data_IF_515418206111
#
_entry.id   IF_515418206111
#
_cell.length_a   1.000
_cell.length_b   1.000
_cell.length_c   1.000
_cell.angle_alpha   90.00
_cell.angle_beta   90.00
_cell.angle_gamma   90.00
#
_symmetry.space_group_name_H-M   'P 1'
#
loop_
_entity.id
_entity.type
_entity.pdbx_description
1 polymer ?
#
# COMPACT_ATOMS: atom_id res chain seq x y z
N UNK A 1 -7.55 33.68 -7.39
CA UNK A 1 -9.09 34.38 -8.87
C UNK A 1 -9.94 33.51 -8.89
N UNK A 2 -9.28 32.34 -9.33
CA UNK A 2 -9.95 31.24 -9.89
C UNK A 2 -10.75 30.26 -8.52
N UNK A 3 -10.26 30.27 -7.16
CA UNK A 3 -10.95 29.85 -6.15
C UNK A 3 -12.31 30.55 -5.45
N UNK A 4 -12.04 31.42 -5.34
CA UNK A 4 -12.84 32.59 -5.19
C UNK A 4 -14.21 32.68 -6.12
N UNK A 5 -13.95 32.52 -7.77
CA UNK A 5 -15.04 32.34 -9.15
C UNK A 5 -15.79 30.87 -8.84
N UNK A 6 -15.21 29.46 -8.08
CA UNK A 6 -15.74 28.59 -8.06
C UNK A 6 -16.14 28.19 -6.72
N UNK A 7 -16.16 29.45 -6.07
CA UNK A 7 -16.29 29.33 -4.37
C UNK A 7 -15.97 28.15 -3.81
N UNK A 8 -14.73 27.52 -3.94
CA UNK A 8 -13.90 26.53 -3.52
C UNK A 8 -12.94 27.29 -2.20
N UNK A 9 -13.27 26.95 -0.88
CA UNK A 9 -12.18 26.90 0.17
C UNK A 9 -10.76 26.78 -0.26
N UNK A 10 -10.12 27.41 -0.04
CA UNK A 10 -8.65 27.42 -0.18
C UNK A 10 -8.15 26.63 0.84
N UNK A 11 -7.20 25.50 1.20
CA UNK A 11 -6.59 25.01 2.45
C UNK A 11 -5.47 25.05 2.35
N UNK A 12 -4.13 25.37 3.43
CA UNK A 12 -3.24 25.17 3.39
C UNK A 12 -2.43 23.78 3.88
N UNK A 13 -1.31 23.49 3.48
CA UNK A 13 -0.27 22.48 3.43
C UNK A 13 -0.04 22.12 5.10
N UNK A 14 -0.17 21.24 5.54
CA UNK A 14 -0.23 20.36 5.38
C UNK A 14 -1.65 19.62 5.54
N UNK A 15 -2.56 19.28 4.90
CA UNK A 15 -4.34 18.80 4.72
C UNK A 15 -4.62 17.51 4.08
N UNK A 16 -5.70 16.56 4.99
CA UNK A 16 -5.44 15.27 4.68
C UNK A 16 -6.59 15.52 2.89
N UNK A 17 -5.84 14.67 2.08
CA UNK A 17 -6.85 14.50 0.98
C UNK A 17 -6.87 12.73 0.93
N UNK A 18 -8.42 12.40 0.65
CA UNK A 18 -8.89 10.88 0.55
C UNK A 18 -8.58 10.46 1.80
N UNK A 19 -8.06 10.71 2.77
CA UNK A 19 -7.76 9.99 4.23
C UNK A 19 -6.25 10.23 4.20
N UNK A 20 -5.34 10.73 3.20
CA UNK A 20 -4.00 10.79 3.07
C UNK A 20 -3.95 12.26 3.33
N UNK A 21 -2.79 12.29 4.40
CA UNK A 21 -1.97 14.12 4.27
C UNK A 21 -0.96 14.17 3.59
N UNK A 22 -1.32 15.32 2.79
CA UNK A 22 -0.45 16.14 1.85
C UNK A 22 0.18 17.37 2.55
N UNK A 23 1.46 16.92 1.90
CA UNK A 23 2.73 18.07 2.29
C UNK A 23 3.12 17.67 3.51
N UNK A 24 3.26 16.49 3.81
CA UNK A 24 3.77 15.71 4.94
C UNK A 24 5.09 15.23 4.28
N UNK A 25 6.45 14.48 4.67
CA UNK A 25 7.27 14.26 3.65
C UNK A 25 7.19 12.76 3.49
N UNK A 26 7.43 12.22 2.51
CA UNK A 26 6.52 10.68 2.55
C UNK A 26 7.82 10.41 2.69
N UNK A 27 8.49 9.95 3.82
CA UNK A 27 9.65 9.21 4.27
C UNK A 27 8.70 8.69 5.84
N UNK A 28 7.75 9.92 6.10
CA UNK A 28 7.41 10.26 7.42
C UNK A 28 6.50 8.75 7.79
N UNK A 29 6.80 7.68 8.66
CA UNK A 29 5.91 6.66 8.80
C UNK A 29 4.64 6.80 9.67
N UNK A 30 4.47 8.27 9.89
CA UNK A 30 3.29 8.40 10.53
C UNK A 30 2.10 8.43 9.52
N UNK A 31 1.93 8.54 8.70
CA UNK A 31 1.12 8.38 7.58
C UNK A 31 0.71 7.22 7.46
N UNK A 32 1.66 6.14 7.58
CA UNK A 32 1.58 4.77 7.49
C UNK A 32 0.95 4.22 8.34
N UNK A 33 1.64 5.02 9.73
CA UNK A 33 0.75 4.40 10.95
C UNK A 33 -0.80 4.32 11.16
N UNK A 34 -1.36 5.48 10.53
CA UNK A 34 -2.50 5.80 10.19
C UNK A 34 -3.56 4.36 9.63
N UNK A 35 -2.74 3.76 8.66
CA UNK A 35 -3.50 2.70 8.39
C UNK A 35 -3.07 1.55 9.34
N UNK A 36 -2.42 1.47 9.94
CA UNK A 36 -2.64 0.17 11.10
C UNK A 36 -3.31 0.81 12.43
N UNK A 37 -3.73 1.96 12.66
CA UNK A 37 -4.39 2.12 13.48
C UNK A 37 -5.89 1.90 13.38
N UNK A 38 -6.10 2.42 11.76
CA UNK A 38 -7.40 1.72 11.48
C UNK A 38 -7.82 0.00 10.99
N UNK A 39 -6.68 -0.46 10.42
CA UNK A 39 -6.82 -2.27 10.92
C UNK A 39 -6.97 -2.44 12.24
N UNK A 40 -6.01 -1.85 13.29
CA UNK A 40 -6.43 -2.30 14.67
C UNK A 40 -7.89 -1.69 15.01
N UNK A 41 -8.40 -0.62 14.23
CA UNK A 41 -9.88 -0.55 15.22
C UNK A 41 -10.81 -1.34 14.40
N UNK A 42 -10.52 -1.80 13.21
CA UNK A 42 -11.33 -2.88 12.87
C UNK A 42 -11.33 -4.16 13.24
N UNK A 43 -10.18 -4.69 13.48
CA UNK A 43 -9.95 -6.08 14.44
C UNK A 43 -10.17 -5.84 15.83
N UNK A 44 -10.34 -4.93 16.72
CA UNK A 44 -10.77 -4.88 18.07
C UNK A 44 -12.24 -5.08 17.58
N UNK A 45 -13.11 -4.57 16.99
CA UNK A 45 -14.61 -4.26 16.64
C UNK A 45 -14.88 -6.20 15.90
N UNK A 46 -14.31 -6.92 15.90
CA UNK A 46 -14.28 -8.11 15.24
C UNK A 46 -13.78 -9.05 16.40
N UNK A 47 -12.52 -9.01 16.87
CA UNK A 47 -12.39 -9.64 18.02
C UNK A 47 -13.70 -9.86 19.14
N UNK A 48 -14.81 -9.29 18.88
CA UNK A 48 -15.94 -8.90 20.01
C UNK A 48 -17.09 -10.38 19.17
N UNK A 49 -16.83 -10.79 18.20
CA UNK A 49 -17.86 -11.28 17.49
C UNK A 49 -17.58 -12.76 17.23
N UNK A 50 -18.56 -13.77 17.30
CA UNK A 50 -17.78 -15.22 17.27
C UNK A 50 -17.62 -15.42 15.65
N UNK A 51 -16.50 -15.43 15.18
CA UNK A 51 -16.59 -15.80 13.84
C UNK A 51 -15.90 -17.14 13.41
N UNK A 52 -16.05 -17.84 12.50
CA UNK A 52 -15.29 -19.23 11.83
C UNK A 52 -14.24 -18.75 11.19
N UNK A 53 -13.27 -19.40 10.87
CA UNK A 53 -11.93 -19.10 10.86
C UNK A 53 -11.63 -19.12 8.65
N UNK A 54 -13.10 -19.44 8.04
CA UNK A 54 -13.17 -18.82 7.25
C UNK A 54 -14.18 -17.48 6.52
N UNK A 55 -14.89 -17.76 7.90
CA UNK A 55 -15.27 -15.53 8.13
C UNK A 55 -14.03 -14.68 8.44
N UNK A 56 -13.17 -15.21 8.78
CA UNK A 56 -12.00 -14.14 8.93
C UNK A 56 -10.79 -14.55 8.13
N UNK A 57 -10.51 -15.41 7.05
CA UNK A 57 -9.80 -15.17 5.76
C UNK A 57 -10.62 -14.82 4.80
N UNK A 58 -12.21 -14.08 5.00
CA UNK A 58 -13.38 -13.67 3.91
C UNK A 58 -12.88 -12.36 4.87
N UNK A 59 -12.68 -12.12 5.56
CA UNK A 59 -12.58 -10.82 6.17
C UNK A 59 -11.59 -9.72 5.93
N UNK A 60 -10.21 -10.57 5.91
CA UNK A 60 -9.33 -10.25 5.62
C UNK A 60 -9.07 -9.69 4.42
N UNK A 61 -9.40 -10.77 3.57
CA UNK A 61 -9.29 -10.64 1.72
C UNK A 61 -10.13 -9.51 1.77
N UNK A 62 -11.37 -9.31 2.09
CA UNK A 62 -12.44 -7.88 1.63
C UNK A 62 -12.04 -6.66 2.02
N UNK A 63 -11.42 -6.44 3.13
CA UNK A 63 -11.55 -5.81 4.29
C UNK A 63 -10.22 -4.78 4.60
N UNK A 64 -9.57 -5.75 5.06
CA UNK A 64 -8.29 -5.63 5.76
C UNK A 64 -7.08 -5.47 4.16
N UNK A 65 -7.21 -5.81 3.37
CA UNK A 65 -6.57 -6.04 2.20
C UNK A 65 -7.02 -4.58 1.55
N UNK A 66 -7.90 -4.35 1.66
CA UNK A 66 -8.92 -2.99 0.69
C UNK A 66 -8.39 -1.93 1.26
N UNK A 67 -8.20 -1.25 2.69
CA UNK A 67 -7.73 -0.31 3.31
C UNK A 67 -6.31 0.10 3.12
N UNK A 68 -5.13 -0.80 3.08
CA UNK A 68 -4.09 -0.38 2.52
C UNK A 68 -3.86 0.06 0.73
N UNK A 69 -4.56 -0.31 -0.02
CA UNK A 69 -4.81 -1.13 -1.23
C UNK A 69 -4.53 -0.07 -1.69
N UNK A 70 -5.39 1.88 -1.45
CA UNK A 70 -5.06 2.74 -1.70
C UNK A 70 -3.34 3.28 -1.66
N UNK A 71 -2.80 3.04 -0.36
CA UNK A 71 -1.19 3.97 -0.66
C UNK A 71 -0.46 2.96 -1.05
N UNK A 72 -0.76 1.96 -1.10
CA UNK A 72 0.21 0.86 -1.89
C UNK A 72 0.14 1.27 -3.25
N UNK A 73 -1.04 1.51 -3.59
CA UNK A 73 -1.21 1.91 -5.51
C UNK A 73 -0.41 3.04 -5.27
N UNK A 74 0.00 4.12 -4.22
CA UNK A 74 1.08 5.32 -4.74
C UNK A 74 2.11 5.11 -4.22
N UNK A 75 2.59 4.11 -3.09
CA UNK A 75 4.08 4.52 -2.63
C UNK A 75 4.77 3.00 -2.32
N UNK A 76 5.57 2.88 -2.32
CA UNK A 76 6.70 1.74 -1.90
C UNK A 76 6.46 1.90 -0.49
N UNK A 77 5.52 -0.09 0.19
CA UNK A 77 5.43 -0.23 1.11
C UNK A 77 6.66 -0.14 1.95
N UNK A 78 6.88 0.36 3.22
CA UNK A 78 7.99 -0.06 4.25
C UNK A 78 8.11 -1.61 4.76
N UNK A 79 9.03 -1.69 4.55
CA UNK A 79 9.61 -3.62 5.41
C UNK A 79 8.88 -3.62 6.90
N UNK A 80 9.00 -2.14 7.57
CA UNK A 80 8.51 -2.84 9.31
C UNK A 80 6.64 -2.43 9.10
N UNK A 81 6.33 -1.64 7.95
CA UNK A 81 4.86 -1.65 8.09
C UNK A 81 4.30 -2.89 7.48
N UNK A 82 5.04 -3.44 6.16
CA UNK A 82 4.60 -4.75 5.88
C UNK A 82 4.80 -5.80 6.68
N UNK A 83 5.27 -5.97 7.53
CA UNK A 83 6.11 -7.10 8.65
C UNK A 83 4.53 -6.65 9.86
N UNK A 84 4.24 -5.59 9.87
CA UNK A 84 3.29 -5.35 11.13
C UNK A 84 1.80 -5.65 11.01
N UNK A 85 1.71 -5.21 9.22
CA UNK A 85 0.42 -5.80 8.34
C UNK A 85 0.20 -7.09 8.61
N UNK A 86 1.15 -7.80 8.55
CA UNK A 86 0.94 -9.64 7.99
C UNK A 86 0.51 -9.69 9.73
N UNK A 87 1.98 -9.33 10.97
CA UNK A 87 1.33 -9.70 12.05
C UNK A 87 0.19 -9.69 12.19
N UNK A 88 -0.96 -8.12 12.48
CA UNK A 88 -1.86 -8.45 12.42
C UNK A 88 -2.84 -9.04 11.78
N UNK A 89 -2.81 -10.03 10.61
CA UNK A 89 -3.84 -10.26 9.95
C UNK A 89 -3.19 -11.55 10.25
N UNK A 90 -2.11 -12.19 10.31
CA UNK A 90 -1.96 -13.70 10.60
C UNK A 90 -2.22 -13.95 12.74
N UNK A 91 -2.21 -12.53 13.34
CA UNK A 91 -2.92 -12.67 14.61
C UNK A 91 -4.14 -12.61 14.81
N UNK A 92 -5.02 -11.86 14.00
CA UNK A 92 -6.54 -12.14 13.49
C UNK A 92 -7.16 -13.46 13.19
N UNK A 93 -6.27 -14.31 12.12
CA UNK A 93 -6.90 -15.39 11.48
C UNK A 93 -6.56 -16.37 12.32
N UNK A 94 -5.63 -16.12 13.70
CA UNK A 94 -5.08 -17.54 14.17
C UNK A 94 -5.83 -17.45 15.33
N UNK A 95 -5.82 -15.82 16.32
CA UNK A 95 -6.11 -15.88 17.64
C UNK A 95 -7.98 -15.51 17.77
N UNK A 96 -8.75 -15.79 16.64
CA UNK A 96 -9.47 -15.93 17.32
C UNK A 96 -10.55 -14.79 18.08
N UNK A 97 -11.65 -15.32 18.98
CA UNK A 97 -12.40 -14.73 19.85
C UNK A 97 -12.00 -15.10 21.34
N UNK A 98 -11.40 -15.94 21.87
CA UNK A 98 -10.35 -16.78 23.06
C UNK A 98 -9.54 -16.01 23.24
N UNK A 99 -9.09 -15.33 24.82
CA UNK A 99 -8.06 -14.85 24.93
C UNK A 99 -7.19 -16.23 25.43
N UNK A 100 -5.87 -16.61 25.21
CA UNK A 100 -4.66 -17.47 25.77
C UNK A 100 -3.57 -17.92 24.50
N UNK A 101 -2.60 -18.28 24.31
CA UNK A 101 -1.60 -18.94 23.50
C UNK A 101 -2.13 -19.68 22.74
N UNK A 102 -2.11 -19.31 21.12
CA UNK A 102 -2.32 -19.94 20.26
C UNK A 102 -1.83 -19.97 19.43
N UNK A 103 -1.50 -21.57 18.77
CA UNK A 103 -0.28 -22.11 17.65
C UNK A 103 -0.95 -21.62 16.47
N UNK A 104 -0.08 -21.37 15.57
CA UNK A 104 -0.29 -21.15 14.12
C UNK A 104 -0.05 -22.76 13.52
N UNK A 105 -1.50 -22.93 13.33
CA UNK A 105 -1.37 -24.62 12.54
C UNK A 105 -0.78 -24.67 11.24
N UNK A 106 -0.36 -23.11 10.60
CA UNK A 106 0.17 -23.15 9.37
C UNK A 106 1.07 -22.16 9.06
N UNK A 107 1.79 -22.25 8.76
CA UNK A 107 3.43 -20.87 8.37
C UNK A 107 2.61 -19.92 7.81
N UNK A 108 2.39 -18.32 7.97
CA UNK A 108 1.55 -17.53 8.00
C UNK A 108 2.46 -16.99 6.22
N UNK A 109 3.34 -17.43 5.65
CA UNK A 109 3.77 -17.86 4.12
C UNK A 109 2.79 -18.87 3.27
N UNK A 110 2.62 -19.79 4.03
CA UNK A 110 1.98 -20.92 3.33
C UNK A 110 0.89 -20.01 3.54
N UNK A 111 -0.09 -19.43 3.98
CA UNK A 111 -1.34 -18.98 4.12
C UNK A 111 -1.83 -18.44 3.20
N UNK A 112 -1.04 -17.23 2.33
CA UNK A 112 -0.50 -16.49 1.44
C UNK A 112 -0.71 -17.05 -0.02
N UNK A 113 -0.47 -18.18 0.10
CA UNK A 113 -0.71 -19.23 -0.92
C UNK A 113 -2.03 -18.92 -2.00
N UNK A 114 -2.28 -19.40 -3.13
CA UNK A 114 -3.48 -19.60 -3.56
C UNK A 114 -4.22 -20.89 -3.42
N UNK A 115 -5.61 -21.01 -3.28
CA UNK A 115 -6.11 -22.09 -3.05
C UNK A 115 -5.90 -23.12 -3.78
N UNK A 116 -5.21 -23.00 -5.05
CA UNK A 116 -5.24 -24.55 -5.81
C UNK A 116 -4.23 -24.76 -5.51
N UNK A 117 -3.11 -24.32 -4.94
CA UNK A 117 -1.30 -24.56 -4.21
C UNK A 117 -1.54 -25.13 -2.88
N UNK A 118 -2.62 -25.33 -2.18
CA UNK A 118 -3.02 -25.86 -0.66
C UNK A 118 -2.67 -24.38 0.37
N UNK A 119 -2.60 -23.42 -0.27
CA UNK A 119 -3.05 -21.74 0.55
C UNK A 119 -4.16 -21.37 1.27
N UNK A 120 -4.44 -20.47 1.64
CA UNK A 120 -5.69 -20.00 2.22
C UNK A 120 -6.43 -18.68 1.18
N UNK A 121 -5.28 -18.21 0.34
CA UNK A 121 -5.53 -17.33 -0.98
C UNK A 121 -5.87 -15.52 0.26
N UNK A 122 -4.88 -15.54 0.95
CA UNK A 122 -4.87 -14.66 1.26
C UNK A 122 -3.79 -13.59 0.41
N UNK A 123 -4.06 -12.45 0.04
CA UNK A 123 -2.48 -11.72 -1.12
C UNK A 123 -1.47 -11.76 -0.04
N UNK A 124 -0.62 -11.89 -0.80
CA UNK A 124 1.02 -11.27 -0.24
C UNK A 124 1.04 -9.68 -0.61
N UNK A 125 1.32 -9.08 0.65
CA UNK A 125 0.95 -7.35 0.50
C UNK A 125 2.80 -7.36 -0.53
N UNK A 126 3.40 -7.61 -0.01
CA UNK A 126 4.63 -7.08 -0.76
C UNK A 126 4.48 -7.40 -2.58
N UNK A 127 4.10 -8.58 -2.50
CA UNK A 127 3.58 -8.96 -4.14
C UNK A 127 2.38 -8.31 -4.74
N UNK A 128 1.49 -7.43 -4.11
CA UNK A 128 0.71 -6.75 -4.83
C UNK A 128 1.06 -5.47 -4.66
N UNK A 129 1.69 -4.55 -3.72
CA UNK A 129 2.36 -3.38 -3.71
C UNK A 129 3.72 -3.09 -4.74
N UNK A 130 4.09 -4.37 -4.96
CA UNK A 130 5.15 -4.43 -6.37
C UNK A 130 3.61 -4.45 -7.65
N UNK A 131 3.20 -4.79 -7.48
CA UNK A 131 2.08 -5.04 -8.95
C UNK A 131 1.55 -4.17 -9.32
N UNK A 132 0.82 -3.19 -8.15
CA UNK A 132 -0.11 -1.97 -7.94
C UNK A 132 1.03 -0.82 -8.47
N UNK A 133 2.59 -0.85 -8.28
CA UNK A 133 3.10 0.07 -8.60
C UNK A 133 4.22 -0.21 -9.54
N UNK A 134 3.61 -1.43 -10.73
CA UNK A 134 4.08 -1.69 -11.42
C UNK A 134 3.21 -0.79 -13.06
N UNK A 135 1.81 -0.78 -12.44
CA UNK A 135 1.14 -0.32 -13.53
C UNK A 135 1.19 1.06 -13.57
N UNK A 136 2.37 1.64 -12.79
CA UNK A 136 2.83 3.37 -12.79
C UNK A 136 4.01 3.22 -14.25
N UNK A 137 4.73 2.66 -14.10
CA UNK A 137 6.48 1.76 -15.34
C UNK A 137 4.91 1.89 -16.68
N UNK A 138 3.76 1.14 -16.65
CA UNK A 138 3.34 0.53 -17.51
C UNK A 138 2.40 1.85 -18.40
N UNK A 139 2.06 2.74 -17.18
CA UNK A 139 1.03 3.88 -17.61
C UNK A 139 2.56 5.12 -18.46
N UNK A 140 3.57 4.87 -18.14
CA UNK A 140 4.70 5.52 -18.07
C UNK A 140 4.93 5.35 -19.82
N UNK A 141 4.82 4.05 -20.13
CA UNK A 141 5.04 3.55 -21.86
C UNK A 141 4.08 4.41 -22.42
N UNK A 142 2.95 3.68 -21.89
CA UNK A 142 1.13 4.02 -22.94
C UNK A 142 1.17 5.74 -22.75
N UNK A 143 0.72 6.00 -21.78
CA UNK A 143 0.41 7.63 -21.60
C UNK A 143 1.41 8.93 -21.92
N UNK A 144 1.80 8.73 -23.32
CA UNK A 144 2.80 9.34 -23.65
C UNK A 144 2.45 11.12 -23.28
N UNK A 145 1.43 11.78 -23.53
CA UNK A 145 0.71 13.05 -23.58
C UNK A 145 0.57 13.44 -22.25
N UNK A 146 0.54 12.52 -21.16
CA UNK A 146 0.12 13.21 -19.86
C UNK A 146 1.42 14.22 -19.17
N UNK A 147 0.83 15.11 -18.63
CA UNK A 147 1.60 15.85 -17.58
C UNK A 147 2.17 15.46 -16.92
N UNK A 148 1.87 14.26 -15.84
CA UNK A 148 2.67 13.81 -14.49
C UNK A 148 3.99 13.03 -15.43
N UNK A 149 3.62 12.25 -16.48
CA UNK A 149 5.10 11.94 -17.97
C UNK A 149 5.87 12.98 -17.82
N UNK A 150 5.76 14.07 -18.45
CA UNK A 150 6.57 15.12 -18.61
C UNK A 150 7.19 15.97 -17.60
N UNK A 151 6.82 16.01 -16.43
CA UNK A 151 7.79 16.04 -15.29
C UNK A 151 8.17 15.17 -15.25
N UNK A 152 7.82 13.84 -15.25
CA UNK A 152 9.37 13.11 -14.99
C UNK A 152 10.75 13.18 -15.64
N UNK A 153 9.80 13.14 -17.16
CA UNK A 153 11.13 13.55 -18.12
C UNK A 153 11.82 14.52 -18.39
N UNK A 154 11.20 16.00 -18.07
CA UNK A 154 11.82 17.04 -17.33
C UNK A 154 13.51 16.40 -16.87
N UNK A 155 12.53 16.15 -15.36
CA UNK A 155 13.33 15.91 -14.08
C UNK A 155 14.15 14.95 -14.34
N UNK A 156 14.15 14.09 -14.77
CA UNK A 156 14.99 12.87 -14.83
C UNK A 156 15.58 12.53 -16.41
N UNK A 157 15.13 12.73 -17.57
CA UNK A 157 15.63 12.46 -18.71
C UNK A 157 14.78 11.30 -19.07
N UNK A 158 15.32 10.66 -20.16
CA UNK A 158 14.78 9.33 -21.09
C UNK A 158 16.02 8.70 -21.97
N UNK A 159 16.69 7.95 -21.68
CA UNK A 159 17.75 7.28 -22.83
C UNK A 159 16.93 6.15 -23.55
N UNK A 160 15.88 5.08 -22.58
CA UNK A 160 15.23 4.58 -23.36
C UNK A 160 13.96 4.89 -23.19
N UNK A 161 13.01 3.53 -24.37
CA UNK A 161 11.75 4.57 -24.66
C UNK A 161 10.94 3.80 -23.39
N UNK A 162 11.13 3.17 -22.68
CA UNK A 162 10.13 2.56 -21.63
C UNK A 162 10.32 2.93 -20.00
N UNK A 163 11.76 3.31 -20.00
CA UNK A 163 11.56 3.68 -18.56
C UNK A 163 12.50 5.29 -18.55
N UNK A 164 12.74 6.03 -17.57
CA UNK A 164 13.36 7.02 -17.38
C UNK A 164 14.80 6.79 -16.89
N UNK A 165 15.84 7.66 -16.56
CA UNK A 165 17.42 7.21 -16.63
C UNK A 165 17.48 7.24 -14.93
N UNK A 166 18.61 6.78 -14.58
CA UNK A 166 18.91 6.33 -13.12
C UNK A 166 18.81 8.25 -12.92
N UNK A 167 17.83 7.73 -11.44
CA UNK A 167 17.92 8.54 -10.21
C UNK A 167 18.70 8.57 -9.35
N UNK A 168 19.77 9.51 -9.42
CA UNK A 168 21.58 9.36 -8.57
C UNK A 168 21.14 10.51 -7.87
N UNK A 169 20.41 11.41 -8.11
CA UNK A 169 19.61 12.61 -6.93
C UNK A 169 20.32 12.22 -5.40
N UNK A 170 21.09 12.88 -4.81
CA UNK A 170 21.23 12.39 -3.01
C UNK A 170 20.41 13.36 -2.62
N UNK A 171 19.64 14.24 -2.71
CA UNK A 171 18.30 15.08 -2.65
C UNK A 171 17.04 14.25 -2.74
N UNK A 172 16.25 13.88 -1.94
CA UNK A 172 14.70 13.22 -2.38
C UNK A 172 14.98 11.78 -2.60
N UNK A 173 14.62 10.57 -1.73
CA UNK A 173 14.39 9.52 -2.21
C UNK A 173 13.34 9.73 -3.31
N UNK A 174 12.98 9.70 -4.21
CA UNK A 174 12.31 9.85 -4.39
C UNK A 174 10.67 8.94 -5.26
N UNK A 175 9.63 9.12 -4.62
CA UNK A 175 8.86 7.29 -4.94
C UNK A 175 9.18 7.04 -6.76
N UNK A 176 9.20 7.82 -7.62
CA UNK A 176 9.33 7.62 -8.85
C UNK A 176 11.04 6.84 -8.50
N UNK A 177 12.01 6.72 -7.93
CA UNK A 177 13.37 5.84 -7.98
C UNK A 177 12.56 4.64 -7.60
N UNK A 178 12.04 4.55 -6.36
CA UNK A 178 11.69 3.56 -6.09
C UNK A 178 10.74 2.89 -7.04
N UNK A 179 9.80 3.00 -7.31
CA UNK A 179 9.00 2.50 -9.11
C UNK A 179 9.85 2.04 -9.91
N UNK A 180 10.93 2.69 -10.63
CA UNK A 180 11.80 2.70 -11.55
C UNK A 180 12.50 1.44 -11.14
N UNK A 181 12.88 1.33 -10.05
CA UNK A 181 13.83 0.19 -9.24
C UNK A 181 13.20 -1.50 -9.07
N UNK A 182 11.37 -1.15 -9.44
CA UNK A 182 10.76 -2.38 -9.43
C UNK A 182 11.38 -3.49 -10.74
N UNK A 183 11.67 -3.12 -11.42
CA UNK A 183 12.42 -3.48 -13.03
C UNK A 183 13.21 -4.06 -13.25
N UNK A 184 14.33 -3.86 -12.30
CA UNK A 184 15.86 -3.99 -12.12
C UNK A 184 15.90 -5.04 -10.97
N UNK A 185 15.20 -5.67 -11.14
CA UNK A 185 15.46 -7.27 -9.99
C UNK A 185 14.47 -8.54 -11.06
#
# INVERSE_FOLDING_TARGET
>A
MLASILQCKIEHLPTTYLGMPLGNNHKELEFLNGIIEKIEKRLANWKTTYQSLGGRVTLINSVLEALPTYVMSLFPLPTKIEERLDKLRSDFLWSGNKEGKKIHLVKWQTTLLSNKTGGLGIKNLRVQNKSLLSKWLWRFVVEDQTLWRRVILYKYGQNEEWVSNVVDSTYGVSIWRSIRNLCLV
#
